data_IF_740392747315
#
_entry.id   IF_740392747315
#
_cell.length_a   1.000
_cell.length_b   1.000
_cell.length_c   1.000
_cell.angle_alpha   90.00
_cell.angle_beta   90.00
_cell.angle_gamma   90.00
#
_symmetry.space_group_name_H-M   'P 1'
#
loop_
_entity.id
_entity.type
_entity.pdbx_description
1 polymer ?
#
# COMPACT_ATOMS: atom_id res chain seq x y z
N UNK A 1 -8.67 15.36 6.48
CA UNK A 1 -9.05 16.43 6.06
C UNK A 1 -7.84 17.52 6.55
N UNK A 2 -7.12 17.66 5.19
CA UNK A 2 -5.53 18.28 4.88
C UNK A 2 -5.82 18.83 3.61
N UNK A 3 -7.10 19.59 3.01
CA UNK A 3 -7.29 19.85 1.84
C UNK A 3 -7.54 21.30 1.43
N UNK A 4 -7.32 22.16 2.47
CA UNK A 4 -7.76 23.59 2.55
C UNK A 4 -6.38 24.76 2.39
N UNK A 5 -5.25 24.38 2.53
CA UNK A 5 -4.11 25.63 2.68
C UNK A 5 -3.11 25.81 2.03
N UNK A 6 -3.13 25.27 0.25
CA UNK A 6 -2.46 25.65 -0.45
C UNK A 6 -2.98 26.25 -1.89
N UNK A 7 -4.40 27.16 -1.54
CA UNK A 7 -4.32 27.59 -3.09
C UNK A 7 -4.80 29.10 -2.59
N UNK A 8 -3.51 29.54 -2.82
CA UNK A 8 -3.75 31.22 -2.57
C UNK A 8 -2.00 31.54 -3.74
N UNK A 9 -1.80 31.15 -4.70
CA UNK A 9 -0.94 32.02 -5.81
C UNK A 9 -2.60 31.90 -7.29
N UNK A 10 -2.82 33.12 -6.99
CA UNK A 10 -3.30 33.71 -8.72
C UNK A 10 -2.59 33.65 -9.82
N UNK A 11 -2.01 32.12 -10.38
CA UNK A 11 -1.44 32.57 -11.69
C UNK A 11 -2.15 31.34 -12.38
N UNK A 12 -2.52 31.62 -13.67
CA UNK A 12 -3.56 31.46 -14.40
C UNK A 12 -3.01 29.65 -14.79
N UNK A 13 -3.50 28.37 -14.34
CA UNK A 13 -2.83 27.18 -14.20
C UNK A 13 -3.03 27.37 -16.06
N UNK A 14 -2.15 27.26 -16.72
CA UNK A 14 -1.57 26.69 -18.04
C UNK A 14 -1.64 25.30 -18.18
N UNK A 15 -2.54 24.85 -18.39
CA UNK A 15 -3.12 23.73 -18.73
C UNK A 15 -1.63 22.98 -19.32
N UNK A 16 -0.77 22.22 -18.63
CA UNK A 16 0.50 21.25 -18.84
C UNK A 16 -0.39 20.09 -19.70
N UNK A 17 0.52 19.73 -21.03
CA UNK A 17 0.23 19.08 -21.46
C UNK A 17 1.35 17.71 -21.53
N UNK A 18 0.74 16.68 -21.37
CA UNK A 18 2.04 15.66 -21.47
C UNK A 18 2.13 15.37 -22.85
N UNK A 19 3.73 15.32 -23.54
CA UNK A 19 4.34 14.91 -24.45
C UNK A 19 3.27 13.11 -24.81
N UNK A 20 2.99 13.59 -26.54
CA UNK A 20 2.53 12.08 -26.46
C UNK A 20 3.11 10.51 -26.28
N UNK A 21 4.44 10.50 -25.89
CA UNK A 21 4.69 9.15 -25.08
C UNK A 21 5.32 9.21 -23.64
N UNK A 22 4.58 10.21 -23.02
CA UNK A 22 5.18 10.55 -21.33
C UNK A 22 5.42 9.15 -20.71
N UNK A 23 4.32 8.09 -21.24
CA UNK A 23 4.73 6.92 -20.50
C UNK A 23 5.40 5.71 -20.94
N UNK A 24 5.96 6.13 -21.78
CA UNK A 24 7.74 5.37 -22.23
C UNK A 24 8.80 5.70 -21.75
N UNK A 25 8.63 7.61 -21.39
CA UNK A 25 9.56 8.04 -20.48
C UNK A 25 9.45 7.67 -19.13
N UNK A 26 8.22 7.48 -18.25
CA UNK A 26 8.18 7.20 -16.98
C UNK A 26 8.59 5.14 -16.86
N UNK A 27 8.15 4.75 -18.25
CA UNK A 27 8.65 3.65 -18.30
C UNK A 27 9.60 3.48 -18.11
N UNK A 28 10.48 3.91 -18.85
CA UNK A 28 12.32 4.11 -19.02
C UNK A 28 12.70 4.73 -17.74
N UNK A 29 12.48 5.54 -16.87
CA UNK A 29 12.72 6.11 -16.12
C UNK A 29 12.61 5.00 -14.64
N UNK A 30 11.49 4.02 -14.65
CA UNK A 30 12.03 3.36 -13.52
C UNK A 30 12.69 2.47 -14.01
N UNK A 31 12.67 1.77 -15.07
CA UNK A 31 13.98 0.65 -15.26
C UNK A 31 15.16 1.29 -15.04
N UNK A 32 15.77 2.59 -15.43
CA UNK A 32 16.90 3.16 -15.13
C UNK A 32 16.90 2.94 -13.87
N UNK A 33 16.17 3.44 -13.21
CA UNK A 33 16.49 3.67 -11.70
C UNK A 33 17.04 2.18 -11.24
N UNK A 34 15.57 1.34 -11.35
CA UNK A 34 16.21 -0.52 -11.18
C UNK A 34 17.53 -0.52 -11.19
N UNK A 35 17.90 -0.40 -12.41
CA UNK A 35 19.10 -0.80 -13.29
C UNK A 35 20.61 -0.32 -13.03
N UNK A 36 20.44 1.52 -12.03
CA UNK A 36 21.61 1.84 -11.86
C UNK A 36 21.59 1.94 -9.75
N UNK A 37 20.40 1.67 -9.34
CA UNK A 37 20.37 1.91 -7.57
C UNK A 37 19.96 0.39 -6.90
N UNK A 38 19.34 -0.38 -8.08
CA UNK A 38 18.80 -1.09 -6.81
C UNK A 38 19.17 -2.92 -7.61
N UNK A 39 20.46 -2.66 -8.48
CA UNK A 39 21.25 -3.91 -9.38
C UNK A 39 21.26 -5.09 -7.74
N UNK A 40 21.77 -4.98 -6.63
CA UNK A 40 22.28 -5.94 -5.96
C UNK A 40 20.51 -6.38 -4.99
N UNK A 41 19.29 -5.92 -5.49
CA UNK A 41 18.14 -6.49 -4.87
C UNK A 41 17.38 -7.29 -5.94
N UNK A 42 18.45 -7.49 -7.28
CA UNK A 42 17.55 -7.94 -8.62
C UNK A 42 18.28 -9.76 -8.36
N UNK A 43 17.58 -10.44 -8.56
CA UNK A 43 18.00 -11.83 -9.20
C UNK A 43 18.11 -11.36 -11.02
N UNK A 44 19.02 -12.79 -11.45
CA UNK A 44 19.43 -12.77 -12.22
C UNK A 44 18.34 -13.17 -13.81
N UNK A 45 17.04 -13.61 -13.36
CA UNK A 45 16.11 -13.37 -13.82
C UNK A 45 15.24 -11.89 -14.22
N UNK A 46 15.54 -11.10 -13.14
CA UNK A 46 15.25 -9.43 -14.01
C UNK A 46 16.14 -8.85 -14.44
N UNK A 47 17.73 -9.03 -14.08
CA UNK A 47 18.79 -8.51 -15.38
C UNK A 47 18.33 -8.89 -16.42
N UNK A 48 18.17 -10.07 -16.47
CA UNK A 48 18.20 -10.89 -18.30
C UNK A 48 16.83 -10.29 -18.66
N UNK A 49 15.48 -9.73 -18.01
CA UNK A 49 13.92 -9.26 -18.11
C UNK A 49 14.41 -7.72 -18.84
N UNK A 50 15.35 -7.18 -18.18
CA UNK A 50 15.48 -5.70 -18.08
C UNK A 50 16.26 -5.21 -19.54
N UNK A 51 17.70 -6.36 -19.73
CA UNK A 51 18.11 -6.57 -21.23
C UNK A 51 17.30 -6.71 -22.14
N UNK A 52 16.82 -7.82 -22.10
CA UNK A 52 15.97 -7.77 -22.86
C UNK A 52 14.59 -6.64 -23.88
N UNK A 53 14.22 -5.78 -22.70
CA UNK A 53 13.46 -4.64 -23.41
C UNK A 53 14.36 -3.77 -24.09
N UNK A 54 16.05 -3.43 -23.36
CA UNK A 54 16.69 -2.57 -23.59
C UNK A 54 17.04 -2.59 -25.15
N UNK A 55 16.88 -4.47 -25.44
CA UNK A 55 17.27 -4.90 -27.18
C UNK A 55 16.38 -4.47 -27.97
N UNK A 56 14.89 -3.86 -27.44
CA UNK A 56 13.33 -3.73 -28.37
C UNK A 56 14.01 -2.70 -29.09
N UNK A 57 13.33 -2.22 -30.27
CA UNK A 57 12.96 -0.99 -31.01
C UNK A 57 11.73 0.01 -30.23
N UNK A 58 11.41 1.17 -30.51
CA UNK A 58 10.87 1.93 -29.42
C UNK A 58 9.63 2.04 -29.55
N UNK A 59 9.46 1.36 -30.54
CA UNK A 59 7.44 0.88 -30.85
C UNK A 59 7.22 -0.60 -30.23
N UNK A 60 8.40 -1.29 -30.20
CA UNK A 60 7.71 -2.66 -29.05
C UNK A 60 7.95 -1.78 -27.69
N UNK A 61 8.51 -1.42 -27.32
CA UNK A 61 8.38 -0.60 -25.85
C UNK A 61 7.38 -0.02 -25.46
N UNK A 62 7.12 0.89 -26.35
CA UNK A 62 5.75 1.77 -26.37
C UNK A 62 4.56 0.63 -26.22
N UNK A 63 4.43 -0.36 -27.03
CA UNK A 63 3.74 -1.42 -27.00
C UNK A 63 3.36 -2.10 -25.30
N UNK A 64 4.62 -2.53 -24.89
CA UNK A 64 5.46 -2.93 -23.62
C UNK A 64 4.16 -2.05 -22.32
N UNK A 65 5.05 -1.09 -22.90
CA UNK A 65 4.30 0.01 -21.52
C UNK A 65 2.94 0.40 -21.72
N UNK A 66 2.00 0.05 -22.92
CA UNK A 66 1.17 0.32 -22.71
C UNK A 66 0.11 -0.96 -22.19
N UNK A 67 1.21 -2.00 -22.23
CA UNK A 67 0.06 -3.26 -22.09
C UNK A 67 0.15 -3.45 -20.12
N UNK A 68 1.52 -3.06 -20.01
CA UNK A 68 1.63 -2.90 -18.71
C UNK A 68 0.86 -2.10 -17.66
N UNK A 69 0.58 -0.99 -18.62
CA UNK A 69 -0.72 0.29 -17.39
C UNK A 69 -1.87 -0.16 -17.19
N UNK A 70 -2.45 -0.94 -18.44
CA UNK A 70 -3.55 -2.03 -18.23
C UNK A 70 -3.64 -3.08 -16.75
N UNK A 71 -5.01 -2.59 -15.90
CA UNK A 71 -5.18 -3.36 -15.41
C UNK A 71 -5.58 -4.77 -15.25
N UNK A 72 -6.67 -5.75 -16.08
CA UNK A 72 -6.70 -6.98 -17.02
C UNK A 72 -5.50 -7.66 -16.77
N UNK A 73 -5.48 -9.21 -16.42
CA UNK A 73 -4.86 -10.32 -16.57
C UNK A 73 -4.60 -10.41 -18.31
N UNK A 74 -5.65 -10.23 -19.08
CA UNK A 74 -5.85 -10.66 -20.54
C UNK A 74 -6.20 -9.22 -21.02
N UNK A 75 -5.50 -8.89 -22.05
CA UNK A 75 -5.69 -7.91 -23.02
C UNK A 75 -5.99 -8.26 -24.02
N UNK A 76 -6.97 -7.93 -24.95
CA UNK A 76 -7.26 -8.21 -26.16
C UNK A 76 -6.09 -7.15 -27.39
N UNK A 77 -6.13 -7.93 -28.23
CA UNK A 77 -4.83 -6.96 -29.31
C UNK A 77 -5.16 -6.51 -29.88
N UNK A 78 -6.80 -6.71 -30.40
CA UNK A 78 -7.73 -5.37 -31.42
C UNK A 78 -7.73 -4.04 -30.62
N UNK A 79 -7.72 -4.21 -28.90
CA UNK A 79 -7.78 -3.15 -28.32
C UNK A 79 -6.21 -2.54 -28.09
N UNK A 80 -5.20 -2.45 -28.54
CA UNK A 80 -3.88 -2.02 -28.47
C UNK A 80 -3.59 -1.37 -29.90
N UNK A 81 -4.20 -0.38 -30.36
CA UNK A 81 -4.16 0.29 -31.41
C UNK A 81 -3.89 1.52 -31.09
N UNK A 82 -2.91 2.24 -31.23
CA UNK A 82 -2.12 3.83 -30.11
C UNK A 82 -2.18 4.43 -31.61
N UNK A 83 -2.44 5.62 -32.02
CA UNK A 83 -1.59 6.92 -33.33
C UNK A 83 -0.52 6.34 -32.81
N UNK A 84 0.25 6.76 -31.86
CA UNK A 84 2.04 6.63 -31.52
C UNK A 84 2.65 5.52 -32.42
N UNK A 85 2.11 4.34 -32.31
CA UNK A 85 2.39 2.85 -32.51
C UNK A 85 2.14 2.81 -33.82
N UNK A 86 2.90 3.02 -35.49
CA UNK A 86 2.53 2.65 -36.40
C UNK A 86 2.50 0.99 -36.88
N UNK A 87 3.04 0.13 -36.02
CA UNK A 87 2.77 -1.00 -37.19
C UNK A 87 2.79 -1.82 -35.49
N UNK A 88 1.60 -1.37 -34.77
CA UNK A 88 1.00 -2.54 -33.53
C UNK A 88 1.30 -4.46 -33.91
N UNK A 89 0.97 -4.91 -34.70
CA UNK A 89 1.04 -6.36 -35.01
C UNK A 89 2.86 -6.36 -35.12
N UNK A 90 3.33 -5.52 -35.46
CA UNK A 90 5.21 -5.86 -35.09
C UNK A 90 5.85 -5.91 -34.08
N UNK A 91 5.01 -4.74 -33.50
CA UNK A 91 5.21 -4.54 -32.14
C UNK A 91 5.14 -5.94 -31.10
N UNK A 92 3.71 -6.15 -31.27
CA UNK A 92 3.29 -7.32 -30.17
C UNK A 92 4.42 -8.72 -30.90
N UNK A 93 4.44 -8.87 -32.18
CA UNK A 93 5.01 -9.95 -32.93
C UNK A 93 6.61 -10.09 -32.44
N UNK A 94 7.62 -8.11 -31.83
CA UNK A 94 8.93 -8.78 -31.48
C UNK A 94 9.13 -8.97 -30.14
N UNK A 95 7.71 -8.46 -28.97
CA UNK A 95 7.77 -8.54 -27.78
C UNK A 95 7.08 -10.06 -27.83
N UNK A 96 6.41 -10.98 -28.52
CA UNK A 96 6.05 -12.27 -28.55
C UNK A 96 7.59 -13.00 -28.70
N UNK A 97 7.90 -12.80 -29.53
CA UNK A 97 9.50 -13.36 -30.01
C UNK A 97 10.51 -13.27 -28.69
N UNK A 98 10.91 -11.80 -27.53
CA UNK A 98 11.20 -12.04 -26.83
C UNK A 98 11.09 -12.56 -25.45
N UNK A 99 9.60 -12.75 -25.94
CA UNK A 99 9.04 -13.82 -24.80
C UNK A 99 8.95 -13.16 -23.50
N UNK A 100 8.41 -11.19 -23.83
CA UNK A 100 7.90 -10.46 -22.72
C UNK A 100 6.47 -10.38 -22.51
N UNK A 101 5.58 -11.07 -23.64
CA UNK A 101 4.21 -11.30 -23.21
C UNK A 101 3.88 -12.39 -23.85
N UNK A 102 2.91 -13.43 -23.62
CA UNK A 102 2.38 -14.54 -23.96
C UNK A 102 0.88 -14.78 -23.97
N UNK A 103 0.94 -15.64 -25.19
CA UNK A 103 -0.70 -16.20 -25.21
C UNK A 103 -0.85 -16.79 -24.05
N UNK A 104 -2.56 -16.76 -24.17
CA UNK A 104 -3.08 -17.40 -22.86
C UNK A 104 -3.43 -18.57 -23.44
N UNK A 105 -3.52 -19.55 -22.67
CA UNK A 105 -3.40 -20.99 -23.12
C UNK A 105 -4.46 -22.39 -22.27
N UNK A 106 -5.08 -23.02 -22.70
CA UNK A 106 -5.88 -23.73 -21.82
C UNK A 106 -6.01 -23.80 -20.47
N UNK A 107 -4.46 -23.77 -19.37
CA UNK A 107 -4.47 -23.06 -18.17
C UNK A 107 -5.32 -21.53 -17.67
N UNK A 108 -5.52 -20.91 -18.81
CA UNK A 108 -5.96 -19.71 -18.40
C UNK A 108 -7.60 -19.27 -18.78
N UNK A 109 -8.05 -20.34 -19.30
CA UNK A 109 -9.41 -20.64 -19.87
C UNK A 109 -10.40 -19.55 -18.53
N UNK A 110 -10.25 -20.21 -17.39
CA UNK A 110 -10.63 -19.46 -16.31
C UNK A 110 -11.00 -17.90 -16.53
N UNK A 111 -9.95 -17.40 -16.30
CA UNK A 111 -9.53 -15.70 -16.59
C UNK A 111 -10.01 -15.51 -18.07
N UNK A 112 -10.06 -16.13 -18.95
CA UNK A 112 -10.56 -15.21 -20.13
C UNK A 112 -11.80 -15.86 -20.28
N UNK A 113 -12.74 -16.59 -19.57
CA UNK A 113 -14.41 -16.46 -19.49
C UNK A 113 -14.76 -15.78 -18.89
N UNK A 114 -13.95 -15.35 -17.52
CA UNK A 114 -14.41 -13.96 -16.78
C UNK A 114 -14.03 -12.99 -17.56
N UNK A 115 -13.21 -12.55 -18.37
CA UNK A 115 -12.96 -11.38 -18.93
C UNK A 115 -13.96 -11.36 -20.29
N UNK A 116 -14.49 -12.38 -20.68
CA UNK A 116 -15.35 -12.08 -21.27
C UNK A 116 -16.79 -11.08 -21.22
N UNK A 117 -17.02 -10.72 -22.15
CA UNK A 117 -18.61 -9.89 -22.16
C UNK A 117 -19.67 -10.49 -21.87
N UNK A 118 -20.85 -10.39 -21.51
CA UNK A 118 -21.77 -11.06 -21.03
C UNK A 118 -22.29 -11.74 -23.00
N UNK A 119 -22.49 -10.65 -23.78
CA UNK A 119 -23.07 -11.22 -24.90
C UNK A 119 -22.28 -12.10 -25.76
N UNK A 120 -21.00 -11.91 -25.46
CA UNK A 120 -19.70 -12.93 -25.63
C UNK A 120 -19.59 -14.23 -25.37
N UNK A 121 -19.98 -14.28 -24.02
CA UNK A 121 -20.34 -15.30 -23.35
C UNK A 121 -21.41 -16.65 -24.14
N UNK A 122 -22.56 -15.87 -23.59
CA UNK A 122 -23.53 -16.39 -24.38
C UNK A 122 -23.50 -16.43 -25.62
N UNK A 123 -22.71 -16.06 -26.99
CA UNK A 123 -22.91 -16.40 -27.87
C UNK A 123 -21.69 -17.54 -28.24
N UNK A 124 -20.91 -17.49 -27.14
CA UNK A 124 -19.79 -18.79 -27.22
C UNK A 124 -20.75 -19.96 -26.51
N UNK A 125 -21.72 -19.60 -25.83
CA UNK A 125 -22.32 -20.82 -25.50
C UNK A 125 -23.38 -21.52 -26.02
N UNK A 126 -23.45 -20.76 -26.65
CA UNK A 126 -24.39 -21.12 -28.12
C UNK A 126 -24.27 -21.43 -29.40
N UNK A 127 -22.75 -21.68 -29.21
CA UNK A 127 -21.92 -22.47 -30.24
C UNK A 127 -21.50 -23.64 -30.46
N UNK A 128 -21.70 -23.80 -29.24
CA UNK A 128 -21.60 -25.18 -29.10
C UNK A 128 -22.37 -26.58 -28.94
N UNK A 129 -21.96 -27.40 -29.38
CA UNK A 129 -23.04 -28.68 -30.13
C UNK A 129 -23.97 -29.04 -28.84
N UNK A 130 -23.30 -29.11 -27.85
CA UNK A 130 -24.06 -29.58 -26.61
C UNK A 130 -24.29 -28.28 -25.49
N UNK A 131 -25.12 -27.31 -26.13
CA UNK A 131 -25.08 -26.30 -25.21
C UNK A 131 -26.14 -26.29 -23.87
N UNK A 132 -25.32 -26.24 -22.53
CA UNK A 132 -25.19 -25.91 -21.49
C UNK A 132 -26.46 -25.51 -21.10
N UNK A 133 -27.76 -25.83 -20.42
CA UNK A 133 -28.38 -25.32 -19.96
C UNK A 133 -28.48 -23.37 -19.25
N UNK A 134 -28.76 -22.41 -19.97
CA UNK A 134 -28.63 -20.94 -19.07
C UNK A 134 -29.86 -20.48 -19.73
N UNK A 135 -30.31 -19.18 -18.71
CA UNK A 135 -31.32 -18.25 -19.23
C UNK A 135 -30.49 -17.02 -19.32
N UNK A 136 -30.30 -16.65 -21.15
CA UNK A 136 -29.94 -15.30 -21.29
C UNK A 136 -30.02 -13.91 -20.57
N UNK A 137 -30.82 -14.07 -19.81
CA UNK A 137 -31.10 -13.27 -18.64
C UNK A 137 -30.67 -12.67 -17.38
N UNK A 138 -30.09 -14.27 -17.27
CA UNK A 138 -28.97 -14.88 -16.10
C UNK A 138 -27.54 -13.25 -15.78
N UNK A 139 -27.29 -13.38 -14.46
CA UNK A 139 -26.32 -11.90 -14.53
C UNK A 139 -24.86 -12.47 -14.63
N UNK A 140 -23.89 -11.76 -15.38
CA UNK A 140 -22.54 -12.40 -15.79
C UNK A 140 -22.13 -13.08 -15.00
N UNK A 141 -21.86 -13.69 -13.81
CA UNK A 141 -21.10 -13.92 -12.54
C UNK A 141 -21.39 -15.70 -12.82
N UNK A 142 -23.30 -15.77 -13.17
CA UNK A 142 -23.76 -17.01 -13.25
C UNK A 142 -23.49 -17.45 -14.69
N UNK A 143 -23.54 -17.04 -16.09
CA UNK A 143 -22.67 -17.47 -16.62
C UNK A 143 -21.35 -17.54 -17.32
N UNK A 144 -20.61 -17.25 -15.94
CA UNK A 144 -19.10 -17.54 -16.44
C UNK A 144 -19.06 -18.53 -15.28
N UNK A 145 -19.48 -18.76 -14.22
CA UNK A 145 -19.81 -20.66 -13.80
C UNK A 145 -20.29 -21.32 -14.05
N UNK A 146 -21.33 -21.29 -14.99
CA UNK A 146 -21.42 -22.18 -16.04
C UNK A 146 -20.74 -22.40 -17.52
N UNK A 147 -20.21 -21.18 -17.57
CA UNK A 147 -19.24 -21.61 -18.83
C UNK A 147 -17.92 -21.96 -18.33
N UNK A 148 -17.35 -21.95 -17.07
CA UNK A 148 -16.20 -22.31 -16.24
C UNK A 148 -16.09 -24.12 -16.54
N UNK A 149 -17.60 -24.31 -15.67
CA UNK A 149 -17.88 -26.12 -15.52
C UNK A 149 -18.35 -26.46 -16.79
N UNK A 150 -18.48 -25.88 -18.02
CA UNK A 150 -18.80 -26.55 -19.13
C UNK A 150 -17.37 -26.86 -19.96
N UNK A 151 -16.60 -25.87 -19.94
CA UNK A 151 -15.20 -25.76 -20.72
C UNK A 151 -14.09 -26.36 -19.41
N UNK A 152 -13.84 -26.50 -18.86
CA UNK A 152 -13.32 -27.48 -17.83
C UNK A 152 -12.61 -28.40 -18.17
N UNK A 153 -13.45 -29.72 -18.80
CA UNK A 153 -12.89 -30.48 -19.57
C UNK A 153 -12.82 -30.53 -20.34
N UNK A 154 -12.75 -29.32 -21.19
CA UNK A 154 -12.65 -28.89 -22.96
C UNK A 154 -11.57 -27.97 -23.37
N UNK A 155 -11.09 -27.10 -22.57
CA UNK A 155 -10.29 -25.99 -22.46
C UNK A 155 -9.76 -25.34 -24.12
N UNK A 156 -9.30 -26.53 -24.27
CA UNK A 156 -9.10 -26.32 -25.69
C UNK A 156 -10.12 -26.34 -27.12
N UNK A 157 -11.30 -26.29 -26.73
CA UNK A 157 -12.17 -25.15 -27.12
C UNK A 157 -12.23 -24.04 -27.99
N UNK A 158 -11.64 -23.34 -26.65
CA UNK A 158 -11.38 -22.09 -26.87
C UNK A 158 -9.99 -21.63 -27.10
N UNK A 159 -9.11 -22.50 -27.73
CA UNK A 159 -8.28 -22.03 -28.57
C UNK A 159 -7.88 -21.14 -29.82
N UNK A 160 -9.36 -20.72 -30.32
CA UNK A 160 -9.90 -20.00 -31.41
C UNK A 160 -9.79 -17.89 -30.65
N UNK A 161 -10.04 -18.49 -29.53
CA UNK A 161 -10.07 -16.95 -28.44
C UNK A 161 -8.57 -17.11 -27.94
N UNK A 162 -7.94 -17.46 -27.73
CA UNK A 162 -6.82 -17.34 -27.22
C UNK A 162 -5.17 -16.54 -27.78
N UNK A 163 -5.48 -16.39 -29.14
CA UNK A 163 -4.61 -15.74 -30.25
C UNK A 163 -4.99 -14.04 -29.97
N UNK A 164 -6.37 -13.96 -29.10
CA UNK A 164 -6.87 -12.53 -29.65
C UNK A 164 -6.88 -11.90 -28.55
N UNK A 165 -6.08 -12.51 -27.08
CA UNK A 165 -5.71 -12.12 -26.29
C UNK A 165 -3.85 -12.46 -25.73
N UNK A 166 -3.57 -11.34 -25.14
CA UNK A 166 -2.50 -11.76 -24.44
C UNK A 166 -2.16 -11.44 -23.05
N UNK A 167 -1.33 -12.48 -22.23
CA UNK A 167 -0.87 -11.98 -21.06
C UNK A 167 -0.54 -10.51 -20.41
N UNK A 168 -1.09 -10.07 -19.57
CA UNK A 168 -0.18 -9.18 -18.66
C UNK A 168 -0.08 -10.16 -17.81
N UNK A 169 1.42 -9.87 -17.61
CA UNK A 169 2.33 -10.68 -16.86
C UNK A 169 3.26 -9.42 -16.05
N UNK A 170 2.89 -8.49 -15.73
CA UNK A 170 3.12 -7.25 -15.55
C UNK A 170 4.13 -7.68 -13.94
N UNK A 171 3.39 -8.40 -13.41
CA UNK A 171 3.33 -8.78 -11.53
C UNK A 171 4.62 -9.74 -11.95
N UNK A 172 5.20 -10.34 -12.68
CA UNK A 172 6.10 -11.60 -12.67
C UNK A 172 7.62 -10.76 -12.71
N UNK A 173 7.21 -9.25 -12.99
CA UNK A 173 8.54 -8.89 -12.87
C UNK A 173 8.44 -7.40 -12.70
N UNK A 174 7.47 -6.65 -13.48
CA UNK A 174 7.18 -5.07 -13.45
C UNK A 174 6.81 -4.11 -11.78
N UNK A 175 6.08 -4.90 -11.42
CA UNK A 175 5.01 -4.99 -10.28
C UNK A 175 6.41 -4.75 -9.24
N UNK A 176 7.53 -6.12 -9.44
CA UNK A 176 8.37 -5.92 -8.12
C UNK A 176 9.36 -4.50 -8.53
N UNK A 177 9.69 -4.00 -9.48
CA UNK A 177 10.24 -3.15 -9.96
C UNK A 177 9.82 -1.70 -9.28
N UNK A 178 8.08 -1.22 -9.55
CA UNK A 178 7.59 -0.45 -9.37
C UNK A 178 7.56 -0.17 -7.72
N UNK A 179 7.72 -1.83 -6.74
CA UNK A 179 7.78 -1.87 -5.23
C UNK A 179 9.16 -1.15 -5.00
N UNK A 180 10.17 -1.79 -5.78
CA UNK A 180 11.45 -0.99 -5.32
C UNK A 180 11.91 0.31 -5.66
N UNK A 181 10.71 1.22 -6.30
CA UNK A 181 10.55 2.56 -6.56
C UNK A 181 10.02 3.00 -5.33
N UNK A 182 8.74 2.78 -5.20
CA UNK A 182 8.02 3.39 -4.16
C UNK A 182 7.89 2.33 -2.82
N UNK A 183 8.13 1.72 -2.49
CA UNK A 183 8.64 0.86 -0.81
C UNK A 183 7.10 0.15 -0.89
N UNK A 184 6.01 0.61 -1.48
CA UNK A 184 4.93 -0.44 -1.46
C UNK A 184 4.08 -0.93 -2.29
N UNK A 185 3.34 -2.08 -2.11
CA UNK A 185 2.21 -2.16 -3.35
C UNK A 185 1.13 -1.37 -3.47
N UNK A 186 0.40 -1.03 -4.22
CA UNK A 186 -0.76 -0.23 -4.35
C UNK A 186 -2.31 -1.59 -4.29
N UNK A 187 -3.11 -1.35 -3.99
CA UNK A 187 -4.51 -2.10 -4.03
C UNK A 187 -5.55 -1.54 -4.97
N UNK A 188 -5.27 -1.69 -5.98
CA UNK A 188 -6.48 -1.54 -6.75
C UNK A 188 -6.07 -0.46 -7.49
N UNK A 189 -6.77 0.81 -7.37
CA UNK A 189 -7.24 1.95 -8.09
C UNK A 189 -6.02 3.37 -8.49
N UNK A 190 -4.74 3.29 -7.75
CA UNK A 190 -3.90 4.22 -8.17
C UNK A 190 -2.81 2.98 -8.69
N UNK A 191 -2.60 3.36 -9.79
CA UNK A 191 -1.51 2.92 -10.63
C UNK A 191 -0.59 3.68 -10.33
N UNK A 192 0.48 3.23 -10.16
CA UNK A 192 1.97 3.77 -10.08
C UNK A 192 2.35 4.81 -11.32
N UNK A 193 2.29 4.59 -12.14
CA UNK A 193 2.26 5.59 -13.04
C UNK A 193 1.57 6.53 -13.14
N UNK A 194 0.32 6.64 -12.26
CA UNK A 194 -0.59 8.23 -11.92
C UNK A 194 0.20 9.17 -11.22
N UNK A 195 1.36 8.37 -10.43
CA UNK A 195 2.01 9.46 -9.96
C UNK A 195 3.39 10.21 -10.46
N UNK A 196 3.46 9.52 -11.43
CA UNK A 196 4.47 10.03 -12.26
C UNK A 196 3.85 11.12 -13.57
N UNK A 197 2.39 10.64 -13.94
CA UNK A 197 1.70 11.71 -14.21
C UNK A 197 1.38 12.86 -13.49
N UNK A 198 1.01 13.09 -12.44
CA UNK A 198 0.64 13.88 -11.15
C UNK A 198 1.55 14.46 -10.88
N UNK A 199 2.99 13.92 -10.97
CA UNK A 199 4.00 14.96 -11.01
C UNK A 199 4.42 15.80 -12.24
N UNK A 200 4.56 14.92 -12.84
CA UNK A 200 4.86 16.37 -14.72
C UNK A 200 3.72 17.35 -14.71
N UNK A 201 2.41 16.99 -14.03
CA UNK A 201 1.61 17.88 -14.80
C UNK A 201 1.53 18.99 -13.76
N UNK A 202 2.34 18.76 -12.71
CA UNK A 202 2.72 19.76 -11.07
C UNK A 202 1.84 19.97 -10.14
N UNK A 203 0.39 18.61 -10.27
CA UNK A 203 -0.83 18.54 -9.55
C UNK A 203 -0.01 17.94 -7.98
N UNK A 204 0.87 16.40 -7.95
CA UNK A 204 1.57 16.14 -6.86
C UNK A 204 2.94 17.30 -6.59
N UNK A 205 3.10 17.78 -5.48
CA UNK A 205 4.19 18.46 -4.91
C UNK A 205 5.53 17.02 -5.12
N UNK A 206 6.46 17.30 -5.29
CA UNK A 206 7.83 16.40 -5.41
C UNK A 206 8.83 17.49 -5.30
N UNK A 207 10.06 16.94 -4.54
CA UNK A 207 11.18 17.49 -3.59
C UNK A 207 11.61 17.65 -5.07
N UNK A 208 12.17 19.03 -4.72
CA UNK A 208 13.09 19.33 -6.21
C UNK A 208 14.56 19.65 -5.67
N UNK A 209 15.30 19.07 -5.02
CA UNK A 209 16.35 19.04 -4.51
C UNK A 209 17.15 17.43 -4.97
N UNK A 210 17.89 17.85 -5.67
CA UNK A 210 19.09 16.97 -6.40
C UNK A 210 19.46 15.97 -5.55
N UNK A 211 19.08 14.96 -4.61
CA UNK A 211 19.82 14.46 -3.40
C UNK A 211 19.38 13.18 -4.65
N UNK A 212 20.81 12.26 -5.15
CA UNK A 212 21.10 11.24 -5.72
C UNK A 212 19.60 9.81 -5.15
N UNK A 213 18.66 9.64 -5.69
CA UNK A 213 17.72 8.56 -5.88
C UNK A 213 18.38 7.24 -5.16
N UNK A 214 17.83 7.10 -4.25
CA UNK A 214 18.72 6.06 -3.46
C UNK A 214 18.30 4.39 -3.18
N UNK A 215 18.59 3.46 -3.31
CA UNK A 215 17.87 2.19 -2.78
C UNK A 215 17.07 2.15 -1.76
N UNK A 216 16.33 1.23 -1.16
CA UNK A 216 15.21 1.87 -0.41
C UNK A 216 15.63 0.38 0.53
N UNK A 217 16.28 -0.48 -0.01
CA UNK A 217 16.64 -2.08 0.74
C UNK A 217 18.27 -1.79 0.63
N UNK A 218 18.68 -2.80 1.58
CA UNK A 218 20.02 -2.79 1.97
C UNK A 218 20.37 -4.24 1.15
N UNK A 219 19.56 -5.40 1.21
CA UNK A 219 20.04 -6.49 0.48
C UNK A 219 18.94 -7.07 0.00
N UNK A 220 18.84 -7.89 -1.20
CA UNK A 220 18.11 -8.97 -1.84
C UNK A 220 16.92 -9.44 -0.75
N UNK A 221 17.10 -10.16 0.24
CA UNK A 221 16.51 -10.74 1.46
C UNK A 221 15.68 -9.71 2.30
N UNK A 222 16.20 -9.07 2.33
CA UNK A 222 15.36 -7.31 3.17
C UNK A 222 14.24 -6.99 1.98
N UNK A 223 14.46 -6.85 0.57
CA UNK A 223 13.33 -6.27 -0.13
C UNK A 223 12.56 -7.62 -0.53
N UNK A 224 12.91 -8.48 -0.77
CA UNK A 224 11.96 -9.58 -0.81
C UNK A 224 11.06 -9.98 -0.09
N UNK A 225 11.61 -9.87 1.35
CA UNK A 225 10.83 -10.10 2.92
C UNK A 225 9.75 -9.31 2.82
N UNK A 226 10.11 -7.68 2.60
CA UNK A 226 9.44 -6.46 2.19
C UNK A 226 8.10 -6.45 1.13
N UNK A 227 8.70 -7.32 0.50
CA UNK A 227 7.89 -7.28 -0.79
C UNK A 227 6.84 -8.59 -1.18
N UNK A 228 6.65 -9.93 -0.04
CA UNK A 228 6.49 -10.56 0.55
C UNK A 228 5.17 -10.23 1.11
N UNK A 229 5.58 -9.87 2.72
CA UNK A 229 4.69 -8.40 3.48
C UNK A 229 3.74 -7.82 2.62
N UNK A 230 3.83 -7.08 1.88
CA UNK A 230 3.01 -5.82 1.20
C UNK A 230 2.28 -7.18 0.22
N UNK A 231 2.11 -8.02 -0.25
CA UNK A 231 1.40 -9.25 -1.16
C UNK A 231 0.65 -9.43 0.46
N UNK A 232 0.54 -10.04 1.09
CA UNK A 232 0.09 -10.30 2.42
C UNK A 232 -0.58 -9.35 2.80
N UNK A 233 -0.47 -7.93 3.23
CA UNK A 233 -1.26 -7.01 3.21
C UNK A 233 -2.14 -6.74 2.73
N UNK A 234 -1.86 -6.86 0.85
CA UNK A 234 -3.11 -6.76 0.32
C UNK A 234 -4.23 -7.70 0.26
N UNK A 235 -3.75 -8.91 0.55
CA UNK A 235 -4.58 -10.48 0.64
C UNK A 235 -5.56 -9.93 2.00
N UNK A 236 -4.82 -9.47 3.24
CA UNK A 236 -6.01 -8.92 4.45
C UNK A 236 -6.53 -7.77 4.05
N UNK A 237 -6.51 -7.11 3.36
CA UNK A 237 -7.03 -6.37 3.04
C UNK A 237 -8.61 -6.64 1.68
N UNK A 238 -8.69 -7.47 1.11
CA UNK A 238 -8.95 -8.01 0.42
C UNK A 238 -10.25 -9.24 1.17
N UNK A 239 -9.72 -9.80 2.16
CA UNK A 239 -10.72 -11.09 3.01
C UNK A 239 -11.04 -10.58 3.14
N UNK A 240 -12.32 -11.39 3.79
CA UNK A 240 -13.40 -11.40 3.87
C UNK A 240 -14.41 -12.03 4.64
N UNK A 241 -13.56 -13.35 4.44
CA UNK A 241 -13.78 -15.18 5.22
C UNK A 241 -13.28 -15.39 6.20
N UNK A 242 -13.67 -15.86 7.26
CA UNK A 242 -13.09 -15.84 8.54
C UNK A 242 -11.49 -16.82 8.61
N UNK A 243 -12.39 -18.27 7.74
CA UNK A 243 -11.27 -19.20 7.39
C UNK A 243 -10.32 -18.51 6.61
N UNK A 244 -10.06 -18.04 5.64
CA UNK A 244 -9.03 -17.13 5.02
C UNK A 244 -8.16 -16.11 5.49
N UNK A 245 -8.91 -15.39 6.20
CA UNK A 245 -7.65 -14.88 7.81
C UNK A 245 -7.20 -15.66 8.83
N UNK A 246 -7.99 -17.07 9.15
CA UNK A 246 -6.88 -18.08 9.56
C UNK A 246 -5.78 -18.86 8.94
N UNK A 247 -6.20 -18.80 7.67
CA UNK A 247 -4.85 -19.03 6.72
C UNK A 247 -4.19 -18.34 6.58
N UNK A 248 -3.99 -17.04 6.74
CA UNK A 248 -3.13 -15.63 6.47
C UNK A 248 -2.03 -15.43 8.14
N UNK A 249 -3.16 -15.59 9.38
CA UNK A 249 -2.78 -15.62 10.28
C UNK A 249 -1.74 -16.39 10.84
N UNK A 250 -1.82 -18.12 10.35
CA UNK A 250 -0.61 -18.90 10.62
C UNK A 250 0.70 -18.68 9.72
N UNK A 251 0.02 -18.07 7.99
CA UNK A 251 1.26 -17.66 7.52
C UNK A 251 1.98 -16.50 7.49
N UNK A 252 1.56 -15.76 8.41
CA UNK A 252 2.09 -14.28 9.13
C UNK A 252 3.04 -14.90 10.11
N UNK A 253 2.45 -15.55 11.32
CA UNK A 253 3.25 -16.17 12.18
C UNK A 253 4.69 -16.71 11.84
N UNK A 254 4.50 -17.40 10.62
CA UNK A 254 5.81 -18.15 10.29
C UNK A 254 6.69 -17.45 9.07
N UNK A 255 6.07 -16.50 8.63
CA UNK A 255 6.79 -15.44 8.13
C UNK A 255 8.06 -14.62 8.39
N UNK A 256 9.00 -15.23 8.18
CA UNK A 256 10.43 -14.40 8.65
C UNK A 256 10.40 -13.09 8.13
N UNK A 257 10.63 -12.10 8.70
CA UNK A 257 10.63 -11.06 8.43
C UNK A 257 12.26 -10.45 8.83
N UNK A 258 12.87 -9.75 7.93
CA UNK A 258 14.01 -9.03 7.52
C UNK A 258 14.23 -7.61 7.28
N UNK A 259 15.24 -7.33 7.93
CA UNK A 259 15.27 -5.49 8.26
C UNK A 259 14.02 -5.23 9.08
N UNK A 260 14.16 -3.96 9.74
CA UNK A 260 13.54 -3.14 10.49
C UNK A 260 11.71 -2.58 9.68
N UNK A 261 11.89 -2.38 8.82
CA UNK A 261 10.48 -1.89 8.15
C UNK A 261 9.93 -3.85 7.76
N UNK A 262 10.31 -4.73 7.48
CA UNK A 262 9.47 -5.87 7.76
C UNK A 262 9.08 -6.60 8.45
N UNK A 263 9.91 -5.79 9.82
CA UNK A 263 9.49 -6.08 11.10
C UNK A 263 8.15 -5.56 11.24
N UNK A 264 8.31 -4.23 11.54
CA UNK A 264 7.11 -3.00 11.52
C UNK A 264 5.89 -3.58 10.93
N UNK A 265 6.33 -3.90 9.50
CA UNK A 265 4.99 -4.37 8.20
C UNK A 265 4.00 -5.09 8.70
N UNK A 266 5.09 -6.69 9.30
CA UNK A 266 4.43 -7.82 10.08
C UNK A 266 3.75 -7.69 11.40
N UNK A 267 4.59 -6.41 12.60
CA UNK A 267 3.54 -6.84 13.73
C UNK A 267 2.53 -5.66 13.16
N UNK A 268 2.54 -4.73 12.44
CA UNK A 268 1.37 -4.06 12.20
C UNK A 268 0.09 -5.04 11.44
N UNK A 269 0.72 -6.13 11.17
CA UNK A 269 -0.71 -6.81 10.06
C UNK A 269 -0.84 -7.96 11.34
N UNK A 270 0.12 -8.50 11.62
CA UNK A 270 -0.57 -8.91 12.98
C UNK A 270 -1.64 -8.78 14.27
N UNK A 271 -1.61 -7.30 14.62
CA UNK A 271 -2.39 -6.69 15.71
C UNK A 271 -3.74 -6.48 14.71
N UNK A 272 -3.54 -6.40 13.21
CA UNK A 272 -4.77 -6.53 12.38
C UNK A 272 -5.91 -7.51 12.53
N UNK A 273 -4.75 -9.08 12.36
CA UNK A 273 -5.59 -9.86 12.57
C UNK A 273 -5.99 -10.17 13.95
N UNK A 274 -5.13 -9.72 14.74
CA UNK A 274 -5.65 -10.05 16.33
C UNK A 274 -6.67 -9.65 16.58
N UNK A 275 -7.06 -8.75 16.21
CA UNK A 275 -9.07 -7.56 16.40
C UNK A 275 -9.53 -8.41 15.63
N UNK A 276 -9.25 -8.55 14.31
CA UNK A 276 -10.38 -9.40 13.39
C UNK A 276 -11.14 -11.17 14.41
N UNK A 277 -9.89 -11.77 14.75
CA UNK A 277 -10.07 -13.14 15.02
C UNK A 277 -10.12 -12.86 16.31
N UNK A 278 -9.96 -12.19 17.56
CA UNK A 278 -10.17 -11.95 18.71
C UNK A 278 -11.59 -12.64 19.72
N UNK A 279 -12.85 -12.58 18.36
CA UNK A 279 -14.05 -12.83 18.99
C UNK A 279 -14.57 -14.43 18.02
N UNK A 280 -14.05 -14.79 16.85
CA UNK A 280 -13.79 -15.83 16.42
C UNK A 280 -12.97 -17.48 16.51
N UNK A 281 -11.92 -16.80 16.52
CA UNK A 281 -10.83 -17.65 17.15
C UNK A 281 -10.10 -17.10 18.17
N UNK A 282 -10.22 -16.82 19.66
CA UNK A 282 -9.49 -16.38 20.55
C UNK A 282 -8.00 -17.32 20.63
N UNK A 283 -7.41 -18.54 20.44
CA UNK A 283 -6.65 -19.18 20.57
C UNK A 283 -5.83 -18.66 20.04
N UNK A 284 -6.37 -19.29 18.31
CA UNK A 284 -5.00 -18.59 17.45
C UNK A 284 -5.00 -16.58 17.03
N UNK A 285 -5.79 -15.66 17.84
CA UNK A 285 -5.60 -14.54 18.32
C UNK A 285 -4.61 -13.78 18.82
N UNK A 286 -4.32 -14.88 19.84
CA UNK A 286 -3.49 -14.86 21.47
C UNK A 286 -2.23 -15.20 20.14
N UNK A 287 -2.19 -16.30 19.63
CA UNK A 287 -1.03 -17.02 18.75
C UNK A 287 -0.07 -16.11 18.25
N UNK A 288 -1.40 -15.54 17.38
CA UNK A 288 -0.54 -14.00 16.29
C UNK A 288 -0.36 -13.03 17.11
N UNK A 289 -0.86 -12.31 18.34
CA UNK A 289 -0.22 -11.57 19.24
C UNK A 289 1.26 -11.39 19.79
N UNK A 290 1.61 -12.92 20.18
CA UNK A 290 2.76 -13.13 21.01
C UNK A 290 4.17 -13.38 20.13
N UNK A 291 3.39 -13.30 18.64
CA UNK A 291 4.27 -13.34 17.32
C UNK A 291 4.72 -11.88 16.80
N UNK A 292 4.09 -10.97 17.46
CA UNK A 292 4.53 -9.71 17.53
C UNK A 292 6.11 -9.53 18.17
N UNK A 293 7.14 -9.01 17.50
CA UNK A 293 8.62 -8.71 17.96
C UNK A 293 8.57 -7.76 18.35
N UNK A 294 8.97 -6.76 19.74
CA UNK A 294 9.55 -5.68 20.25
C UNK A 294 8.52 -4.16 19.75
N UNK A 295 7.08 -4.59 19.80
CA UNK A 295 5.60 -3.66 19.23
C UNK A 295 5.44 -3.25 20.44
N UNK A 296 5.27 -2.23 20.83
CA UNK A 296 4.73 -1.40 21.89
C UNK A 296 3.09 -1.75 21.95
N UNK A 297 2.85 -1.45 21.07
CA UNK A 297 0.82 -1.89 20.72
C UNK A 297 0.30 -2.98 20.70
N UNK A 298 1.70 -4.38 20.42
CA UNK A 298 1.33 -5.64 21.14
C UNK A 298 1.35 -5.50 22.45
N UNK A 299 2.40 -5.30 22.98
CA UNK A 299 2.47 -5.30 24.54
C UNK A 299 1.43 -4.84 25.35
N UNK A 300 1.15 -3.60 24.56
CA UNK A 300 -0.08 -3.04 25.50
C UNK A 300 -1.31 -3.89 25.21
N UNK A 301 -1.79 -4.43 24.24
CA UNK A 301 -2.87 -5.07 24.07
C UNK A 301 -2.84 -6.18 24.81
N UNK A 302 -1.44 -6.88 24.36
CA UNK A 302 -1.29 -8.46 25.95
C UNK A 302 -1.53 -8.02 27.32
N UNK A 303 -0.97 -6.93 27.60
CA UNK A 303 -0.99 -6.63 28.67
C UNK A 303 -2.94 -6.43 29.34
N UNK A 304 -3.64 -5.69 28.68
CA UNK A 304 -4.73 -5.58 28.52
C UNK A 304 -5.76 -6.99 28.67
N UNK A 305 -5.55 -7.46 28.01
CA UNK A 305 -6.25 -8.81 27.68
C UNK A 305 -5.79 -9.82 28.81
N UNK A 306 -4.52 -9.84 29.23
CA UNK A 306 -3.70 -10.78 30.15
C UNK A 306 -4.64 -9.97 31.38
N UNK A 307 -4.89 -9.07 32.04
CA UNK A 307 -5.43 -8.30 32.92
C UNK A 307 -7.21 -9.11 33.11
N UNK A 308 -7.28 -9.04 31.31
CA UNK A 308 -9.22 -9.00 31.76
C UNK A 308 -8.99 -10.97 32.03
N UNK A 309 -7.90 -11.56 31.45
CA UNK A 309 -8.48 -13.05 31.81
C UNK A 309 -7.61 -13.09 33.39
N UNK A 310 -7.14 -12.19 34.09
CA UNK A 310 -7.21 -12.03 35.65
C UNK A 310 -5.45 -12.73 36.12
N UNK A 311 -4.40 -12.91 34.90
CA UNK A 311 -3.33 -12.83 34.79
C UNK A 311 -2.55 -11.79 35.81
N UNK A 312 -2.74 -11.19 36.95
CA UNK A 312 -2.53 -9.94 37.40
C UNK A 312 -1.28 -9.90 37.86
N UNK A 313 -0.24 -11.16 37.92
CA UNK A 313 1.04 -11.34 38.48
C UNK A 313 2.09 -11.23 37.33
N UNK A 314 1.49 -11.67 36.05
CA UNK A 314 2.18 -11.48 34.88
C UNK A 314 2.29 -10.14 34.42
N UNK A 315 1.07 -9.48 34.20
CA UNK A 315 0.89 -8.04 34.10
C UNK A 315 1.63 -7.40 34.89
N UNK A 316 1.78 -7.46 36.38
CA UNK A 316 2.31 -6.46 37.04
C UNK A 316 4.40 -6.71 36.51
N UNK A 317 4.38 -7.92 36.58
CA UNK A 317 5.85 -8.15 36.28
C UNK A 317 6.18 -7.54 35.05
N UNK A 318 5.32 -7.57 33.95
CA UNK A 318 5.60 -7.13 32.63
C UNK A 318 5.03 -5.02 32.77
N UNK A 319 4.31 -5.14 33.56
CA UNK A 319 4.76 -3.58 33.79
C UNK A 319 5.92 -2.56 34.32
N UNK A 320 6.45 -3.73 35.08
CA UNK A 320 7.18 -3.13 36.10
C UNK A 320 8.95 -3.10 34.93
N UNK A 321 8.84 -4.18 34.45
CA UNK A 321 9.57 -4.26 33.07
C UNK A 321 9.97 -3.61 32.09
N UNK A 322 8.68 -2.76 31.52
CA UNK A 322 8.73 -1.82 30.58
C UNK A 322 9.02 -0.15 31.16
N UNK A 323 8.39 -0.48 32.75
CA UNK A 323 8.94 1.51 33.45
C UNK A 323 10.28 1.30 33.21
N UNK A 324 11.37 0.01 33.82
CA UNK A 324 12.85 0.16 33.67
C UNK A 324 13.36 0.08 32.30
N UNK A 325 12.83 -0.22 31.05
CA UNK A 325 13.12 -0.46 29.69
C UNK A 325 12.54 -0.01 29.05
N UNK A 326 12.01 1.03 28.53
CA UNK A 326 10.96 1.15 27.92
C UNK A 326 11.11 1.22 26.51
N UNK A 327 9.91 0.46 25.51
CA UNK A 327 10.16 0.94 24.13
C UNK A 327 10.16 1.65 23.45
N UNK A 328 8.96 2.57 24.20
CA UNK A 328 8.52 3.63 23.37
C UNK A 328 8.12 4.74 24.54
N UNK A 329 7.94 6.03 24.53
CA UNK A 329 7.64 7.26 25.93
C UNK A 329 6.33 6.62 26.48
N UNK A 330 5.50 6.48 25.14
CA UNK A 330 3.71 6.14 25.11
C UNK A 330 3.57 5.14 25.60
N UNK A 331 4.49 3.81 25.85
CA UNK A 331 4.45 2.54 26.10
C UNK A 331 4.80 2.48 27.72
N UNK A 332 5.99 3.65 28.09
CA UNK A 332 6.13 4.42 29.33
C UNK A 332 4.65 4.65 30.37
N UNK A 333 4.75 5.52 29.32
CA UNK A 333 3.15 6.14 30.31
C UNK A 333 1.81 5.52 30.34
N UNK A 334 2.08 4.61 29.45
CA UNK A 334 0.81 3.55 29.43
C UNK A 334 0.62 2.42 30.46
N UNK A 335 2.36 2.36 30.87
CA UNK A 335 2.79 0.88 31.74
C UNK A 335 2.56 1.30 33.51
N UNK A 336 2.96 3.24 33.38
CA UNK A 336 2.82 3.67 34.72
C UNK A 336 1.65 3.86 35.20
N UNK A 337 0.46 4.69 34.41
CA UNK A 337 -1.07 4.89 34.54
C UNK A 337 -1.39 3.60 35.06
N UNK A 338 -1.15 2.43 34.02
CA UNK A 338 -1.97 1.04 34.21
C UNK A 338 -1.66 0.03 35.55
N UNK A 339 -0.25 0.70 36.06
CA UNK A 339 0.40 0.01 37.44
C UNK A 339 -0.40 1.14 38.46
N UNK A 340 -0.36 2.14 38.48
CA UNK A 340 -0.91 3.12 39.61
C UNK A 340 -2.33 3.22 40.09
N UNK A 341 -3.12 3.13 38.64
CA UNK A 341 -4.14 2.63 38.61
C UNK A 341 -5.43 1.29 39.25
N UNK A 342 -4.45 0.02 38.58
CA UNK A 342 -4.84 -0.83 38.78
C UNK A 342 -4.38 -1.55 39.92
N UNK A 343 -3.03 -1.94 40.59
CA UNK A 343 -2.49 -2.39 41.44
C UNK A 343 -2.25 -1.25 42.66
N UNK A 344 -1.97 -0.03 42.43
CA UNK A 344 -1.78 1.24 43.70
C UNK A 344 -2.97 1.60 44.35
N UNK A 345 -3.94 1.16 43.18
CA UNK A 345 -5.16 1.87 43.96
C UNK A 345 -5.13 3.19 43.73
N UNK A 346 -4.36 4.07 43.23
CA UNK A 346 -4.40 5.35 43.26
C UNK A 346 -5.26 6.12 41.62
N UNK A 347 -5.77 7.19 41.89
CA UNK A 347 -7.04 8.01 41.42
C UNK A 347 -6.18 8.43 39.77
N UNK A 348 -4.86 9.05 40.12
CA UNK A 348 -4.13 9.38 38.85
C UNK A 348 -2.72 8.81 38.48
N UNK A 349 -2.30 8.65 37.50
CA UNK A 349 -0.80 8.62 37.55
C UNK A 349 0.08 10.19 37.51
N UNK A 350 1.37 9.99 37.74
CA UNK A 350 2.44 11.07 37.76
C UNK A 350 2.06 11.75 36.67
N UNK A 351 1.61 11.59 35.12
CA UNK A 351 1.47 12.59 34.03
C UNK A 351 0.12 12.90 34.47
N UNK A 352 -1.20 12.21 34.53
CA UNK A 352 -2.29 12.68 34.83
C UNK A 352 -2.61 13.73 35.63
N UNK A 353 -1.60 13.99 37.13
CA UNK A 353 -1.28 14.51 38.39
C UNK A 353 -1.38 15.55 37.80
N UNK A 354 0.54 15.59 37.07
CA UNK A 354 0.94 17.06 36.27
C UNK A 354 0.12 17.69 35.61
N UNK A 355 -0.97 16.99 34.51
CA UNK A 355 -1.78 17.57 33.50
C UNK A 355 -2.65 18.53 34.40
N UNK A 356 -3.65 17.65 35.21
CA UNK A 356 -4.52 18.34 36.22
C UNK A 356 -3.85 19.75 36.80
N UNK A 357 -3.10 19.43 37.71
CA UNK A 357 -2.59 20.43 38.02
C UNK A 357 -1.88 21.79 37.04
N UNK A 358 -1.64 21.58 36.27
CA UNK A 358 -1.45 22.48 34.95
C UNK A 358 -2.84 23.16 34.43
N UNK A 359 -4.14 22.21 34.55
CA UNK A 359 -5.72 22.58 34.22
C UNK A 359 -5.73 24.00 34.72
N UNK A 360 -5.45 25.49 33.76
CA UNK A 360 -6.72 26.07 33.85
C UNK A 360 -8.04 25.92 32.92
N UNK A 361 -8.86 26.37 34.17
CA UNK A 361 -10.77 26.67 34.00
C UNK A 361 -10.82 28.35 33.85
N UNK A 362 -11.43 28.76 32.36
CA UNK A 362 -11.75 29.47 32.33
C UNK A 362 -13.33 29.45 31.76
N UNK A 363 -13.91 30.86 32.04
CA UNK A 363 -15.33 31.37 31.62
C UNK A 363 -15.49 31.84 30.85
N UNK A 364 -16.36 31.13 29.61
CA UNK A 364 -16.37 31.68 28.08
C UNK A 364 -18.10 31.80 28.18
N UNK A 365 -18.32 32.82 27.46
CA UNK A 365 -19.85 33.33 27.10
C UNK A 365 -20.65 32.16 26.81
N UNK A 366 -22.09 31.85 26.47
CA UNK A 366 -22.90 30.86 26.17
C UNK A 366 -22.70 30.90 24.67
N UNK A 367 -22.80 32.34 24.34
CA UNK A 367 -23.10 32.63 22.50
C UNK A 367 -21.63 31.62 21.63
N UNK A 368 -21.17 30.94 22.16
CA UNK A 368 -19.61 30.64 21.77
C UNK A 368 -20.10 28.69 22.37
N UNK A 369 -20.67 28.27 22.87
CA UNK A 369 -21.22 27.32 23.06
C UNK A 369 -20.81 26.23 21.94
N UNK A 370 -21.21 26.61 20.50
CA UNK A 370 -20.93 25.91 19.49
C UNK A 370 -19.73 26.23 18.76
N UNK A 371 -18.61 27.55 19.29
CA UNK A 371 -17.52 27.44 18.49
C UNK A 371 -16.95 27.76 20.01
N UNK A 372 -15.85 26.61 20.45
CA UNK A 372 -15.29 27.10 21.93
C UNK A 372 -14.01 27.55 21.87
N UNK A 373 -13.37 27.25 21.01
CA UNK A 373 -12.21 27.69 20.51
C UNK A 373 -12.00 29.25 20.18
N UNK A 374 -13.11 29.89 19.22
CA UNK A 374 -13.39 30.63 19.23
C UNK A 374 -13.39 31.84 20.54
N UNK A 375 -14.59 31.23 21.53
CA UNK A 375 -14.66 31.62 22.81
C UNK A 375 -13.56 31.65 23.89
N UNK A 376 -12.40 30.69 23.68
CA UNK A 376 -11.26 30.77 24.17
C UNK A 376 -10.54 31.94 23.85
N UNK A 377 -10.22 32.19 22.45
CA UNK A 377 -9.79 33.47 21.73
C UNK A 377 -10.10 34.94 22.11
N UNK A 378 -11.09 34.93 22.04
CA UNK A 378 -12.03 36.29 22.58
C UNK A 378 -11.47 36.35 24.11
N UNK A 379 -11.80 35.14 24.61
CA UNK A 379 -11.32 35.51 26.41
C UNK A 379 -9.37 36.08 26.40
N UNK A 380 -8.65 35.32 25.44
CA UNK A 380 -7.57 36.23 25.72
C UNK A 380 -7.56 37.46 25.46
N UNK A 381 -7.90 37.68 23.82
CA UNK A 381 -7.87 39.08 23.47
C UNK A 381 -8.46 40.26 24.29
N UNK A 382 -9.56 39.57 24.69
CA UNK A 382 -9.65 40.81 25.97
C UNK A 382 -8.95 41.26 27.10
N UNK A 383 -8.18 40.20 27.08
CA UNK A 383 -6.72 40.63 28.24
C UNK A 383 -5.85 41.07 27.76
N UNK A 384 -5.80 41.61 26.18
CA UNK A 384 -4.85 42.31 25.53
C UNK A 384 -3.63 41.17 24.92
N UNK A 385 -3.80 39.97 25.14
CA UNK A 385 -3.15 38.67 24.26
C UNK A 385 -3.37 38.52 22.70
N UNK A 386 -2.11 38.57 22.32
CA UNK A 386 -2.38 37.83 20.87
C UNK A 386 -2.38 36.41 20.60
N UNK A 387 -3.49 35.96 20.22
CA UNK A 387 -4.31 34.63 19.53
C UNK A 387 -4.07 34.26 18.68
N UNK A 388 -3.05 33.20 18.35
CA UNK A 388 -2.97 32.52 17.03
C UNK A 388 -3.25 31.10 16.63
N UNK A 389 -4.31 31.02 15.57
CA UNK A 389 -5.14 29.98 15.27
C UNK A 389 -3.97 28.84 14.60
N UNK A 390 -3.51 28.02 15.56
CA UNK A 390 -2.16 26.74 14.92
C UNK A 390 -1.99 25.82 14.91
N UNK A 391 -3.11 25.41 15.19
CA UNK A 391 -4.31 24.01 15.18
C UNK A 391 -2.61 22.85 14.64
N UNK A 392 -1.97 22.41 15.77
CA UNK A 392 -0.99 21.51 15.12
C UNK A 392 0.02 21.01 13.96
N UNK A 393 -0.12 22.79 13.57
CA UNK A 393 0.87 23.10 12.22
C UNK A 393 1.99 23.85 12.44
N UNK A 394 2.00 24.58 13.44
CA UNK A 394 2.95 25.79 14.19
C UNK A 394 4.13 24.72 14.76
N UNK A 395 3.86 24.01 15.60
CA UNK A 395 4.92 23.56 16.47
C UNK A 395 5.51 22.48 15.57
N UNK A 396 4.72 22.01 14.46
CA UNK A 396 5.44 20.62 13.36
C UNK A 396 6.41 21.34 12.25
N UNK A 397 5.53 22.61 12.24
CA UNK A 397 6.14 23.53 10.96
C UNK A 397 7.46 23.89 11.53
N UNK A 398 7.40 24.29 12.85
CA UNK A 398 8.23 25.26 13.75
C UNK A 398 9.75 24.30 13.73
N UNK A 399 8.91 22.57 14.47
CA UNK A 399 10.08 21.78 14.49
C UNK A 399 11.07 21.29 12.77
N UNK A 400 9.90 21.02 12.01
CA UNK A 400 10.69 20.74 11.26
C UNK A 400 11.27 22.20 10.56
N UNK A 401 11.64 22.89 10.54
CA UNK A 401 12.27 24.12 10.42
C UNK A 401 13.34 23.99 11.09
N UNK A 402 13.27 24.00 11.89
CA UNK A 402 14.88 23.60 13.28
C UNK A 402 15.35 22.76 12.84
N UNK A 403 15.16 21.57 12.95
CA UNK A 403 15.49 19.98 12.68
C UNK A 403 16.03 19.60 11.55
N UNK A 404 15.94 20.64 10.42
CA UNK A 404 15.81 20.58 9.06
C UNK A 404 17.06 19.59 8.66
N UNK A 405 18.08 19.82 8.69
CA UNK A 405 19.15 19.55 8.64
C UNK A 405 19.11 18.17 9.04
N UNK A 406 18.83 17.63 9.95
CA UNK A 406 18.68 16.09 10.84
C UNK A 406 17.48 15.46 10.26
N UNK A 407 16.54 16.04 9.67
CA UNK A 407 15.72 15.03 9.37
C UNK A 407 15.19 14.97 8.10
N UNK A 408 15.81 16.10 7.11
CA UNK A 408 15.39 15.88 5.56
C UNK A 408 17.65 15.49 4.78
N UNK A 409 18.40 15.95 5.38
CA UNK A 409 19.49 15.87 5.30
C UNK A 409 20.31 15.14 5.81
N UNK A 410 20.70 15.25 7.07
CA UNK A 410 21.82 13.98 7.90
C UNK A 410 21.09 12.82 7.87
N UNK A 411 19.46 12.94 7.99
CA UNK A 411 18.15 11.92 8.51
C UNK A 411 19.70 9.77 8.15
N UNK A 412 19.46 9.40 8.82
CA UNK A 412 19.51 7.34 8.68
C UNK A 412 19.15 7.20 7.69
N UNK A 413 17.90 7.61 7.51
CA UNK A 413 17.15 7.25 6.53
C UNK A 413 16.86 8.19 5.35
N UNK A 414 17.55 8.60 4.68
CA UNK A 414 17.33 9.75 3.27
C UNK A 414 16.23 9.03 2.49
N UNK A 415 15.53 10.60 2.16
CA UNK A 415 14.02 10.18 0.76
C UNK A 415 14.87 9.33 -0.11
N UNK A 416 14.01 7.97 -0.69
CA UNK A 416 15.10 7.12 -1.47
C UNK A 416 14.62 7.89 -2.82
N UNK A 417 13.21 9.08 -3.22
CA UNK A 417 13.25 9.62 -4.52
C UNK A 417 12.95 10.91 -4.35
N UNK A 418 12.16 11.75 -4.99
CA UNK A 418 11.03 12.46 -5.26
C UNK A 418 9.63 12.58 -4.67
N UNK A 419 9.69 11.11 -4.28
CA UNK A 419 8.06 11.38 -4.04
C UNK A 419 7.87 10.82 -2.87
N UNK A 420 9.29 10.33 -2.57
CA UNK A 420 9.09 10.81 -0.48
C UNK A 420 9.13 12.11 -0.28
N UNK A 421 8.30 12.69 0.44
CA UNK A 421 7.76 13.67 1.05
C UNK A 421 8.51 14.12 3.16
N UNK A 422 8.82 12.94 3.16
CA UNK A 422 9.10 12.43 4.92
C UNK A 422 10.29 11.46 5.10
N UNK A 423 10.78 11.66 5.33
CA UNK A 423 11.86 10.32 5.81
C UNK A 423 10.67 8.86 6.28
N UNK A 424 11.31 7.98 6.07
CA UNK A 424 10.18 6.73 6.60
C UNK A 424 10.60 6.51 8.10
N UNK A 425 10.03 6.89 8.86
CA UNK A 425 9.99 6.71 10.03
C UNK A 425 9.57 5.17 10.18
#
# INVERSE_FOLDING_TARGET
>A
MLDTVFIYSMGGFMKKELPAKYYLAHFRELLTFVSEKCVHLLEQRHITFINKINTLDEQSQCMLARIYSRKPYLVQTQSLNYEEISSPYQALFNLKAAKLIVEPSDKDHRQLLSHLTKPALIELLEKQEQTPLFKKSAAKSNLVEIAISFFESKPECLAHLYNQYVINNREEYYEYFEFLYIGRLSAGDINHQNRFVLRDLGVTPVRQEHNESLSRFDSLEEAQSNYTLNHLRLTLKNTKDDNEREELAKQLINEVAVGVIAQELKNKLLVILFKQLKTTNPTLAFDVLNACEDDAQALEIQIREQYRQGNKQWVKAQLEQIIENPLTDELLYFADDFLMRKFNKQTRSRLSEMLANTRCIIEVDELYRGDVELGVSEHYTRQGKQVFYTENTLWQSLFALVFWQELFIETPTPPCNEFDIFPQA
#
